data_IF_217882824581
#
_entry.id   IF_217882824581
#
_cell.length_a   1.000
_cell.length_b   1.000
_cell.length_c   1.000
_cell.angle_alpha   90.00
_cell.angle_beta   90.00
_cell.angle_gamma   90.00
#
_symmetry.space_group_name_H-M   'P 1'
#
loop_
_entity.id
_entity.type
_entity.pdbx_description
1 polymer ?
#
# COMPACT_ATOMS: atom_id res chain seq x y z
N UNK A 1 8.47 14.27 -0.46
CA UNK A 1 8.98 12.70 0.05
C UNK A 1 10.16 13.58 0.86
N UNK A 2 9.77 12.96 2.19
CA UNK A 2 11.14 13.33 3.19
C UNK A 2 12.02 12.20 3.38
N UNK A 3 13.18 12.50 3.00
CA UNK A 3 14.52 11.55 3.03
C UNK A 3 14.77 11.12 4.52
N UNK A 4 14.46 9.79 5.06
CA UNK A 4 14.98 9.34 6.40
C UNK A 4 16.26 9.20 5.88
N UNK A 5 17.28 9.46 7.11
CA UNK A 5 18.35 9.49 7.12
C UNK A 5 19.03 8.12 8.30
N UNK A 6 19.42 6.75 7.76
CA UNK A 6 19.90 6.21 9.11
C UNK A 6 21.62 5.88 8.69
N UNK A 7 22.07 4.98 9.65
CA UNK A 7 23.56 4.43 9.85
C UNK A 7 23.41 2.86 9.75
N UNK A 8 23.81 1.86 8.55
CA UNK A 8 24.12 0.67 8.74
C UNK A 8 24.41 0.14 10.07
N UNK A 9 24.71 -0.75 10.73
CA UNK A 9 25.06 -1.60 11.35
C UNK A 9 25.20 -3.03 11.68
N UNK A 10 26.18 -3.53 12.07
CA UNK A 10 26.67 -5.16 12.32
C UNK A 10 25.45 -5.59 13.13
N UNK A 11 24.44 -6.67 12.95
CA UNK A 11 23.96 -7.42 13.41
C UNK A 11 24.31 -9.16 13.71
N UNK A 12 25.07 -9.98 14.32
CA UNK A 12 25.76 -11.19 13.92
C UNK A 12 26.18 -11.09 13.46
N UNK A 13 26.54 -11.61 12.08
CA UNK A 13 27.18 -11.75 10.91
C UNK A 13 27.03 -11.01 9.62
N UNK A 14 25.62 -10.29 10.42
CA UNK A 14 25.31 -9.44 8.83
C UNK A 14 25.27 -7.89 8.81
N UNK A 15 25.20 -7.61 7.81
CA UNK A 15 24.70 -5.69 7.87
C UNK A 15 23.45 -5.23 7.71
N UNK A 16 22.87 -4.56 8.65
CA UNK A 16 21.45 -4.01 8.33
C UNK A 16 21.25 -2.81 9.03
N UNK A 17 20.07 -2.23 8.19
CA UNK A 17 19.49 -0.50 8.61
C UNK A 17 18.86 -0.69 9.12
N UNK A 18 18.12 0.15 10.29
CA UNK A 18 17.21 0.24 10.89
C UNK A 18 16.08 1.25 9.88
N UNK A 19 14.92 0.55 9.49
CA UNK A 19 13.63 0.99 9.03
C UNK A 19 12.18 1.93 9.86
N UNK A 20 12.08 3.01 10.08
CA UNK A 20 11.21 3.42 10.96
C UNK A 20 10.04 3.04 10.82
N UNK A 21 9.29 2.28 11.93
CA UNK A 21 7.77 2.22 11.41
C UNK A 21 7.21 2.77 10.70
N UNK A 22 6.82 4.03 10.21
CA UNK A 22 6.55 4.99 9.54
C UNK A 22 6.69 4.34 7.81
N UNK A 23 7.38 3.31 7.46
CA UNK A 23 7.29 3.27 6.45
C UNK A 23 6.77 1.47 6.26
N UNK A 24 5.83 1.00 7.24
CA UNK A 24 4.74 0.05 6.67
C UNK A 24 5.57 -1.13 7.08
N UNK A 25 6.92 -1.41 7.57
CA UNK A 25 7.28 -2.42 7.12
C UNK A 25 6.94 -3.93 8.37
N UNK A 26 6.68 -4.90 8.53
CA UNK A 26 6.54 -5.64 9.39
C UNK A 26 7.79 -6.47 9.61
N UNK A 27 8.29 -7.07 11.00
CA UNK A 27 8.92 -8.21 11.26
C UNK A 27 7.93 -9.75 10.43
N UNK A 28 9.07 -10.46 9.25
CA UNK A 28 8.69 -11.25 8.73
C UNK A 28 8.64 -10.72 7.34
N UNK A 29 7.93 -9.86 7.07
CA UNK A 29 8.17 -9.63 5.42
C UNK A 29 9.66 -9.83 5.00
N UNK A 30 8.96 -10.28 3.49
CA UNK A 30 10.20 -10.55 2.51
C UNK A 30 10.27 -9.80 1.60
N UNK A 31 11.85 -9.42 1.51
CA UNK A 31 11.85 -8.18 0.73
C UNK A 31 13.27 -8.58 -0.44
N UNK A 32 12.97 -8.63 -1.74
CA UNK A 32 13.74 -8.76 -2.59
C UNK A 32 14.83 -7.44 -2.75
N UNK A 33 15.95 -7.58 -2.63
CA UNK A 33 17.43 -6.33 -2.32
C UNK A 33 18.18 -6.54 -3.65
N UNK A 34 18.06 -5.71 -4.58
CA UNK A 34 18.96 -5.36 -6.00
C UNK A 34 20.07 -4.44 -5.67
N UNK A 35 21.13 -4.78 -6.18
CA UNK A 35 22.23 -3.44 -6.64
C UNK A 35 22.24 -2.60 -7.55
N UNK A 36 22.07 -1.43 -7.76
CA UNK A 36 21.80 -0.57 -9.29
C UNK A 36 23.20 0.53 -8.55
N UNK A 37 24.03 0.10 -9.18
CA UNK A 37 25.28 1.08 -9.01
C UNK A 37 25.30 0.95 -7.59
N UNK A 38 25.60 2.53 -7.20
CA UNK A 38 25.86 2.94 -5.63
C UNK A 38 24.44 2.85 -4.69
N UNK A 39 23.14 2.65 -5.78
CA UNK A 39 22.04 2.57 -4.64
C UNK A 39 21.65 1.41 -4.26
N UNK A 40 21.38 0.95 -3.51
CA UNK A 40 20.53 -0.53 -3.09
C UNK A 40 18.91 -0.53 -3.21
N UNK A 41 18.11 -1.32 -4.03
CA UNK A 41 16.98 -1.24 -3.76
C UNK A 41 16.28 -2.40 -3.22
N UNK A 42 15.25 -1.93 -2.23
CA UNK A 42 14.24 -2.86 -1.97
C UNK A 42 12.67 -3.18 -1.91
N UNK A 43 12.51 -4.01 -2.77
CA UNK A 43 11.40 -4.43 -3.03
C UNK A 43 10.25 -5.59 -2.08
N UNK A 44 9.05 -5.19 -2.11
CA UNK A 44 8.44 -6.04 -0.91
C UNK A 44 8.24 -7.24 -1.79
N UNK A 45 8.60 -8.45 -1.87
CA UNK A 45 8.19 -9.80 -2.31
C UNK A 45 6.29 -9.80 -1.77
N UNK A 46 5.86 -9.56 -2.80
CA UNK A 46 4.48 -9.77 -3.00
C UNK A 46 4.05 -11.06 -3.60
N UNK A 47 3.75 -11.99 -1.99
CA UNK A 47 3.28 -13.24 -1.83
C UNK A 47 1.49 -13.64 -2.41
N UNK A 48 1.49 -13.78 -3.71
CA UNK A 48 0.51 -13.79 -4.54
C UNK A 48 -0.80 -14.30 -3.85
N UNK A 49 -0.34 -15.65 -3.11
CA UNK A 49 -1.11 -16.54 -2.33
C UNK A 49 -1.82 -16.09 -0.93
N UNK A 50 -0.74 -15.03 -0.36
CA UNK A 50 -1.03 -14.08 1.13
C UNK A 50 -2.66 -12.81 0.52
N UNK A 51 -1.54 -12.22 -0.59
CA UNK A 51 -2.36 -11.17 -1.06
C UNK A 51 -3.78 -12.04 -1.80
N UNK A 52 -3.64 -12.76 -2.12
CA UNK A 52 -5.13 -13.57 -2.49
C UNK A 52 -6.28 -14.09 -1.92
N UNK A 53 -5.38 -14.29 -0.22
CA UNK A 53 -6.28 -14.91 1.03
C UNK A 53 -6.93 -13.04 1.67
N UNK A 54 -6.08 -12.63 1.62
CA UNK A 54 -6.34 -11.19 2.26
C UNK A 54 -7.81 -10.03 1.67
N UNK A 55 -7.55 -10.38 -0.03
CA UNK A 55 -8.30 -9.79 -0.42
C UNK A 55 -9.63 -10.57 -0.40
N UNK A 56 -9.82 -12.28 -0.79
CA UNK A 56 -10.54 -12.96 0.21
C UNK A 56 -11.58 -12.58 1.14
N UNK A 57 -10.69 -12.32 2.49
CA UNK A 57 -10.89 -12.13 3.69
C UNK A 57 -11.89 -10.76 3.74
N UNK A 58 -11.24 -9.62 3.21
CA UNK A 58 -11.80 -8.45 2.99
C UNK A 58 -13.13 -8.38 2.05
N UNK A 59 -13.26 -9.74 1.20
CA UNK A 59 -14.44 -9.68 0.14
C UNK A 59 -15.39 -10.35 0.98
N UNK A 60 -15.13 -10.98 1.99
CA UNK A 60 -15.95 -12.43 2.66
C UNK A 60 -16.58 -11.34 3.46
N UNK A 61 -16.15 -10.02 4.28
CA UNK A 61 -16.25 -8.80 5.37
C UNK A 61 -17.69 -8.58 4.95
N UNK A 62 -16.76 -7.88 3.18
CA UNK A 62 -17.94 -6.99 3.04
C UNK A 62 -19.58 -7.38 2.16
N UNK A 63 -19.28 -9.22 2.34
CA UNK A 63 -20.51 -9.88 1.87
C UNK A 63 -21.30 -9.91 2.99
N UNK A 64 -20.81 -9.73 4.31
CA UNK A 64 -21.22 -10.36 5.20
C UNK A 64 -22.12 -9.18 6.26
N UNK A 65 -21.87 -7.60 5.79
CA UNK A 65 -22.59 -6.34 5.58
C UNK A 65 -23.99 -6.70 5.11
N UNK A 66 -24.02 -7.36 4.20
CA UNK A 66 -25.15 -7.66 3.60
C UNK A 66 -25.22 -6.65 2.06
N UNK A 67 -26.55 -7.19 1.37
CA UNK A 67 -26.72 -6.24 0.39
C UNK A 67 -26.58 -4.64 0.75
N UNK A 68 -25.68 -3.61 -0.01
CA UNK A 68 -26.33 -2.03 -0.04
C UNK A 68 -27.74 -1.83 -0.69
N UNK A 69 -28.75 -1.26 -0.10
CA UNK A 69 -29.83 -0.86 -0.86
C UNK A 69 -29.29 -0.27 -1.75
N UNK A 70 -30.34 -0.59 -2.93
CA UNK A 70 -30.00 -0.24 -4.11
C UNK A 70 -29.70 1.49 -3.74
N UNK A 71 -28.61 2.51 -4.25
CA UNK A 71 -28.74 3.42 -4.17
C UNK A 71 -29.28 3.98 -5.12
N UNK A 72 -30.21 5.21 -4.12
CA UNK A 72 -31.45 6.09 -5.19
C UNK A 72 -30.40 6.74 -6.46
N UNK A 73 -30.74 6.26 -7.94
CA UNK A 73 -30.31 7.13 -8.74
C UNK A 73 -30.26 8.32 -8.77
N UNK A 74 -30.79 9.24 -7.93
CA UNK A 74 -30.76 10.58 -7.15
C UNK A 74 -29.72 10.84 -6.58
N UNK A 75 -29.26 10.12 -5.73
CA UNK A 75 -28.19 9.91 -4.74
C UNK A 75 -27.16 9.98 -5.57
N UNK A 76 -26.34 11.37 -5.91
CA UNK A 76 -25.54 11.35 -6.65
C UNK A 76 -25.63 12.30 -8.11
N UNK A 77 -26.39 12.75 -7.94
CA UNK A 77 -26.53 13.93 -8.93
C UNK A 77 -26.41 15.77 -8.48
N UNK A 78 -24.97 15.69 -8.77
CA UNK A 78 -24.59 17.14 -8.22
C UNK A 78 -24.97 18.22 -9.97
N UNK A 79 -25.65 18.84 -9.63
CA UNK A 79 -25.77 20.05 -10.71
C UNK A 79 -24.54 20.64 -10.81
N UNK A 80 -23.89 20.35 -12.09
CA UNK A 80 -23.08 21.19 -12.32
C UNK A 80 -23.05 22.54 -12.73
N UNK A 81 -22.57 23.67 -11.82
CA UNK A 81 -23.07 24.58 -12.04
C UNK A 81 -22.80 25.15 -13.95
N UNK A 82 -23.40 26.04 -14.31
CA UNK A 82 -23.09 26.50 -15.23
C UNK A 82 -21.94 27.53 -15.97
N UNK A 83 -20.42 27.12 -16.52
CA UNK A 83 -19.38 27.89 -16.28
C UNK A 83 -18.97 28.88 -17.43
N UNK A 84 -19.26 30.00 -17.48
CA UNK A 84 -19.30 30.77 -18.72
C UNK A 84 -18.09 30.68 -19.09
N UNK A 85 -17.54 30.45 -20.29
CA UNK A 85 -16.31 30.38 -20.83
C UNK A 85 -15.68 29.12 -21.87
N UNK A 86 -16.07 28.43 -21.61
CA UNK A 86 -16.12 27.07 -22.90
C UNK A 86 -17.07 27.31 -24.06
N UNK A 87 -17.11 28.44 -24.75
CA UNK A 87 -17.71 28.02 -26.22
C UNK A 87 -16.71 28.66 -27.17
#
# INVERSE_FOLDING_TARGET
>A
MEAIRTNAFQTGNSVAVRLPKSLGVRPGDMFEVSRNGPFINLHAVADPEHERAEIAALVAELRALGPMEDADPEDGRIELPDRPGLS
#
